data_IF_514711229011
#
_entry.id   IF_514711229011
#
_cell.length_a   1.000
_cell.length_b   1.000
_cell.length_c   1.000
_cell.angle_alpha   90.00
_cell.angle_beta   90.00
_cell.angle_gamma   90.00
#
_symmetry.space_group_name_H-M   'P 1'
#
loop_
_entity.id
_entity.type
_entity.pdbx_description
1 polymer ?
#
# COMPACT_ATOMS: atom_id res chain seq x y z
N UNK A 1 -33.31 46.68 54.65
CA UNK A 1 -33.91 46.15 53.16
C UNK A 1 -33.19 46.20 52.28
N UNK A 2 -33.00 45.25 51.38
CA UNK A 2 -32.44 45.42 50.18
C UNK A 2 -31.42 46.03 49.07
N UNK A 3 -30.47 45.52 48.17
CA UNK A 3 -30.54 44.45 47.23
C UNK A 3 -29.60 44.03 46.97
N UNK A 4 -28.99 42.94 46.58
CA UNK A 4 -27.65 42.38 46.09
C UNK A 4 -27.62 42.45 44.54
N UNK A 5 -26.70 43.77 44.55
CA UNK A 5 -26.30 43.72 42.38
C UNK A 5 -25.52 42.88 41.86
N UNK A 6 -25.83 41.67 41.78
CA UNK A 6 -25.17 40.82 41.49
C UNK A 6 -24.70 40.81 39.19
N UNK A 7 -23.57 41.91 39.20
CA UNK A 7 -23.63 41.73 37.61
C UNK A 7 -22.67 40.50 36.94
N UNK A 8 -23.74 39.72 36.57
CA UNK A 8 -23.54 38.63 36.16
C UNK A 8 -23.37 38.83 34.59
N UNK A 9 -21.55 38.99 34.25
CA UNK A 9 -21.47 39.32 32.80
C UNK A 9 -21.26 38.15 31.90
N UNK A 10 -22.26 38.27 31.18
CA UNK A 10 -22.79 37.70 30.43
C UNK A 10 -20.97 36.60 28.92
N UNK A 11 -20.69 35.31 29.27
CA UNK A 11 -19.45 35.11 28.65
C UNK A 11 -20.07 35.36 27.07
N UNK A 12 -20.03 36.06 26.34
CA UNK A 12 -20.79 36.20 24.98
C UNK A 12 -19.12 36.06 24.05
N UNK A 13 -18.61 36.70 24.64
CA UNK A 13 -17.32 37.05 23.79
C UNK A 13 -16.53 35.61 24.29
N UNK A 14 -16.48 34.51 24.80
CA UNK A 14 -15.92 33.66 25.38
C UNK A 14 -16.27 32.60 24.19
N UNK A 15 -17.81 32.34 23.98
CA UNK A 15 -18.73 31.29 23.33
C UNK A 15 -18.15 31.82 21.76
N UNK A 16 -17.76 33.11 21.60
CA UNK A 16 -17.74 33.35 19.62
C UNK A 16 -16.26 33.34 19.31
N UNK A 17 -15.19 33.08 20.50
CA UNK A 17 -13.52 33.02 20.58
C UNK A 17 -13.77 31.06 20.50
N UNK A 18 -14.30 30.41 21.35
CA UNK A 18 -14.54 28.99 21.67
C UNK A 18 -15.00 28.77 19.59
N UNK A 19 -16.17 28.82 19.06
CA UNK A 19 -16.79 28.68 17.65
C UNK A 19 -15.81 28.82 16.80
N UNK A 20 -14.84 29.89 16.78
CA UNK A 20 -13.64 30.22 15.89
C UNK A 20 -12.89 28.86 16.01
N UNK A 21 -12.61 28.96 16.91
CA UNK A 21 -11.31 27.79 17.42
C UNK A 21 -12.04 26.26 17.07
N UNK A 22 -13.18 26.03 17.27
CA UNK A 22 -14.02 25.02 16.83
C UNK A 22 -13.83 24.42 15.61
N UNK A 23 -13.78 26.05 14.73
CA UNK A 23 -14.47 25.68 13.25
C UNK A 23 -13.18 25.83 12.36
N UNK A 24 -12.22 26.00 13.03
CA UNK A 24 -10.67 26.29 12.33
C UNK A 24 -9.83 24.70 12.54
N UNK A 25 -10.35 23.95 13.80
CA UNK A 25 -9.93 22.97 13.92
C UNK A 25 -10.59 21.55 13.02
N UNK A 26 -11.52 22.33 12.38
CA UNK A 26 -12.29 20.78 10.97
C UNK A 26 -11.74 21.13 9.93
N UNK A 27 -11.39 22.47 9.47
CA UNK A 27 -10.56 22.54 7.98
C UNK A 27 -9.20 21.48 7.75
N UNK A 28 -8.66 20.77 8.69
CA UNK A 28 -7.35 20.08 8.32
C UNK A 28 -7.91 19.03 7.87
N UNK A 29 -8.37 18.66 7.33
CA UNK A 29 -9.04 17.13 6.60
C UNK A 29 -9.40 17.56 4.97
N UNK A 30 -8.07 18.66 4.66
CA UNK A 30 -7.96 18.24 3.23
C UNK A 30 -7.14 17.10 2.80
N UNK A 31 -8.10 16.42 2.42
CA UNK A 31 -7.33 15.34 1.53
C UNK A 31 -5.95 15.47 0.86
N UNK A 32 -5.02 15.09 1.94
CA UNK A 32 -3.26 15.03 0.47
C UNK A 32 -3.59 14.25 -0.29
N UNK A 33 -3.73 14.46 -1.41
CA UNK A 33 -3.87 13.53 -2.77
C UNK A 33 -1.85 13.84 -2.59
N UNK A 34 -1.51 12.45 -2.46
CA UNK A 34 0.08 12.13 -2.36
C UNK A 34 -0.25 11.34 -4.11
N UNK A 35 0.73 11.93 -4.76
CA UNK A 35 0.68 11.45 -6.58
C UNK A 35 2.37 10.44 -6.27
N UNK A 36 2.39 9.37 -5.66
CA UNK A 36 3.68 8.60 -5.59
C UNK A 36 3.36 7.71 -7.12
N UNK A 37 4.82 7.64 -7.39
CA UNK A 37 4.71 6.74 -9.01
C UNK A 37 4.45 5.38 -8.35
N UNK A 38 3.59 5.07 -9.84
CA UNK A 38 3.15 3.98 -9.27
C UNK A 38 4.07 2.57 -9.81
N UNK A 39 4.09 1.40 -9.34
CA UNK A 39 4.82 0.21 -9.58
C UNK A 39 5.23 0.20 -10.79
N UNK A 40 6.43 -0.19 -11.48
CA UNK A 40 6.39 -0.55 -13.31
C UNK A 40 7.05 -2.03 -12.80
N UNK A 41 6.70 -3.28 -13.17
CA UNK A 41 7.82 -4.18 -13.36
C UNK A 41 8.10 -3.99 -14.87
N UNK A 42 9.41 -4.51 -15.23
CA UNK A 42 10.06 -4.18 -16.35
C UNK A 42 10.22 -5.36 -17.18
N UNK A 43 10.57 -6.58 -16.39
CA UNK A 43 11.46 -8.00 -16.90
C UNK A 43 11.08 -8.82 -15.93
N UNK A 44 11.03 -9.90 -16.12
CA UNK A 44 11.29 -11.49 -14.90
C UNK A 44 12.09 -12.55 -16.03
N UNK A 45 13.17 -12.86 -15.00
CA UNK A 45 14.13 -13.36 -15.61
C UNK A 45 14.52 -15.14 -15.24
N UNK A 46 13.66 -15.72 -15.15
CA UNK A 46 13.70 -16.45 -16.57
C UNK A 46 12.57 -16.17 -17.37
N UNK A 47 11.89 -15.73 -18.37
CA UNK A 47 10.60 -15.59 -19.04
C UNK A 47 9.79 -16.47 -19.38
N UNK A 48 9.92 -17.83 -18.48
CA UNK A 48 9.33 -19.16 -18.62
C UNK A 48 9.58 -20.16 -17.82
N UNK A 49 8.96 -20.99 -17.98
CA UNK A 49 8.87 -22.42 -16.76
C UNK A 49 8.13 -23.63 -17.47
N UNK A 50 8.42 -24.70 -16.71
CA UNK A 50 7.53 -26.07 -17.01
C UNK A 50 6.56 -26.39 -16.07
N UNK A 51 5.29 -26.54 -16.64
CA UNK A 51 4.26 -26.68 -15.32
C UNK A 51 4.63 -27.64 -14.68
N UNK A 52 4.41 -27.78 -13.20
CA UNK A 52 4.75 -28.85 -12.38
C UNK A 52 5.85 -28.62 -11.59
N UNK A 53 6.88 -27.29 -12.02
CA UNK A 53 7.51 -26.62 -11.43
C UNK A 53 8.29 -26.11 -10.53
N UNK A 54 8.84 -25.78 -9.60
CA UNK A 54 9.10 -23.92 -8.70
C UNK A 54 10.13 -23.57 -9.85
N UNK A 55 10.27 -22.51 -9.84
CA UNK A 55 11.47 -21.47 -10.43
C UNK A 55 11.86 -20.42 -9.57
N UNK A 56 12.78 -20.21 -9.86
CA UNK A 56 13.59 -18.37 -9.01
C UNK A 56 13.49 -17.96 -9.96
N UNK A 57 13.03 -16.62 -9.89
CA UNK A 57 12.78 -15.22 -10.80
C UNK A 57 13.29 -14.48 -10.54
N UNK A 58 14.16 -13.76 -10.89
CA UNK A 58 14.54 -12.44 -10.67
C UNK A 58 13.52 -11.21 -11.99
N UNK A 59 13.34 -10.18 -11.13
CA UNK A 59 12.23 -8.81 -11.77
C UNK A 59 13.04 -7.94 -11.37
N UNK A 60 13.16 -7.15 -12.48
CA UNK A 60 13.51 -5.79 -12.45
C UNK A 60 12.25 -4.60 -12.86
N UNK A 61 12.66 -3.46 -12.09
CA UNK A 61 11.37 -2.46 -12.36
C UNK A 61 11.55 -0.98 -11.31
N UNK A 62 10.87 -0.10 -11.48
CA UNK A 62 10.93 1.18 -10.74
C UNK A 62 9.71 0.85 -9.76
N UNK A 63 10.26 1.93 -8.77
CA UNK A 63 9.40 1.80 -7.42
C UNK A 63 8.64 0.24 -7.02
N UNK A 64 9.67 -0.79 -7.20
CA UNK A 64 9.15 -2.10 -6.19
C UNK A 64 9.70 -2.01 -4.70
N UNK A 65 8.59 -1.87 -4.03
CA UNK A 65 9.28 -1.12 -2.76
C UNK A 65 9.39 -3.22 -1.83
N UNK A 66 10.02 -3.08 -0.58
CA UNK A 66 9.78 -4.29 -0.20
C UNK A 66 8.39 -5.29 0.09
N UNK A 67 7.20 -4.78 0.59
CA UNK A 67 6.15 -5.27 0.35
C UNK A 67 5.60 -5.73 -1.42
N UNK A 68 6.75 -5.36 -2.43
CA UNK A 68 6.27 -6.07 -3.65
C UNK A 68 5.41 -7.03 -3.80
N UNK A 69 4.12 -7.27 -3.93
CA UNK A 69 3.86 -8.78 -4.66
C UNK A 69 3.58 -8.72 -6.12
N UNK A 70 4.10 -10.07 -6.34
CA UNK A 70 4.31 -9.85 -7.53
C UNK A 70 2.92 -11.63 -7.77
N UNK A 71 2.13 -11.19 -9.08
CA UNK A 71 0.75 -11.83 -9.28
C UNK A 71 0.48 -12.23 -10.76
N UNK A 72 0.26 -13.20 -11.07
CA UNK A 72 -0.18 -13.99 -12.37
C UNK A 72 -1.55 -13.44 -12.88
N UNK A 73 -1.67 -13.30 -13.80
CA UNK A 73 -3.21 -13.40 -14.75
C UNK A 73 -4.15 -14.87 -14.46
N UNK A 74 -3.38 -16.31 -14.10
CA UNK A 74 -4.26 -17.08 -13.85
C UNK A 74 -3.68 -17.80 -12.05
N UNK A 75 -4.07 -18.77 -11.53
CA UNK A 75 -4.18 -18.51 -10.16
C UNK A 75 -3.57 -19.92 -10.47
N UNK A 76 -3.07 -20.53 -11.27
CA UNK A 76 -2.47 -21.79 -11.25
C UNK A 76 -1.02 -20.96 -11.28
N UNK A 77 -0.43 -20.29 -11.24
CA UNK A 77 0.73 -19.62 -11.17
C UNK A 77 0.67 -18.98 -9.74
N UNK A 78 1.68 -19.24 -8.92
CA UNK A 78 1.83 -18.52 -7.62
C UNK A 78 3.18 -18.11 -7.26
N UNK A 79 3.16 -16.82 -6.86
CA UNK A 79 5.07 -16.77 -6.58
C UNK A 79 4.76 -16.01 -5.04
N UNK A 80 6.27 -16.55 -4.12
CA UNK A 80 6.24 -16.06 -3.19
C UNK A 80 7.92 -15.28 -2.76
N UNK A 81 8.00 -14.73 -2.30
CA UNK A 81 9.34 -13.52 -2.29
C UNK A 81 10.48 -15.07 -1.72
N UNK A 82 11.03 -14.90 -2.31
CA UNK A 82 12.54 -15.69 -1.73
C UNK A 82 13.21 -15.37 -0.73
N UNK A 83 13.49 -16.04 0.31
CA UNK A 83 14.01 -15.79 2.02
C UNK A 83 15.61 -15.63 1.63
N UNK A 84 16.07 -15.04 1.99
CA UNK A 84 18.00 -15.71 2.24
C UNK A 84 18.07 -16.35 3.41
N UNK A 85 19.54 -16.73 3.51
CA UNK A 85 19.71 -17.48 4.69
C UNK A 85 18.96 -16.64 6.32
N UNK A 86 19.17 -15.44 6.14
CA UNK A 86 18.56 -14.95 7.47
C UNK A 86 17.14 -14.56 7.73
N UNK A 87 16.25 -15.53 6.85
CA UNK A 87 15.19 -15.40 6.41
C UNK A 87 14.54 -14.21 6.25
N UNK A 88 15.35 -13.16 5.73
CA UNK A 88 14.65 -11.78 5.17
C UNK A 88 14.62 -11.99 3.68
N UNK A 89 13.58 -11.25 3.26
CA UNK A 89 12.95 -11.28 1.57
C UNK A 89 14.26 -10.62 1.21
N UNK A 90 14.77 -11.86 0.50
CA UNK A 90 16.24 -11.33 -1.20
C UNK A 90 15.23 -10.39 -2.09
N UNK A 91 16.20 -9.52 -2.32
CA UNK A 91 16.17 -8.04 -3.27
C UNK A 91 15.63 -9.23 -4.78
N UNK A 92 14.51 -8.24 -5.10
CA UNK A 92 13.76 -8.91 -6.78
C UNK A 92 13.77 -9.98 -6.86
N UNK A 93 13.71 -11.12 -5.62
CA UNK A 93 13.74 -12.57 -6.20
C UNK A 93 12.28 -13.16 -5.49
N UNK A 94 11.76 -14.14 -6.30
CA UNK A 94 10.71 -14.52 -6.42
C UNK A 94 10.61 -16.09 -6.64
N UNK A 95 10.28 -16.88 -5.69
CA UNK A 95 9.90 -18.24 -5.94
C UNK A 95 8.47 -18.43 -6.62
N UNK A 96 8.25 -18.89 -8.11
CA UNK A 96 7.38 -18.70 -8.44
C UNK A 96 7.02 -20.41 -8.85
N UNK A 97 5.85 -21.25 -8.02
CA UNK A 97 5.20 -22.01 -8.89
C UNK A 97 4.46 -22.29 -9.81
N UNK A 98 4.67 -23.47 -10.52
CA UNK A 98 3.14 -23.45 -11.74
C UNK A 98 3.28 -24.90 -11.31
N UNK A 99 1.40 -24.65 -11.47
CA UNK A 99 0.57 -25.62 -11.37
C UNK A 99 1.00 -26.58 -12.38
N UNK A 100 0.96 -28.54 -12.28
CA UNK A 100 1.07 -29.07 -13.32
C UNK A 100 0.17 -29.49 -14.21
N UNK A 101 -1.14 -28.59 -13.82
CA UNK A 101 -2.30 -28.76 -14.94
C UNK A 101 -2.55 -27.44 -15.63
N UNK A 102 -1.49 -26.57 -15.59
CA UNK A 102 -1.06 -25.47 -15.65
C UNK A 102 -1.14 -25.45 -17.46
N UNK A 103 -2.09 -24.90 -18.60
CA UNK A 103 -1.57 -25.02 -20.36
C UNK A 103 -0.25 -24.34 -20.54
N UNK A 104 0.16 -24.66 -21.21
CA UNK A 104 1.50 -23.99 -21.77
C UNK A 104 0.53 -22.98 -22.92
N UNK A 105 1.20 -21.53 -22.56
CA UNK A 105 0.63 -20.06 -22.94
C UNK A 105 1.25 -19.47 -22.70
N UNK A 106 0.97 -18.32 -22.57
CA UNK A 106 1.11 -16.85 -21.99
C UNK A 106 0.54 -16.27 -20.87
N UNK A 107 0.93 -16.01 -20.21
CA UNK A 107 0.47 -15.53 -19.02
C UNK A 107 1.14 -13.68 -18.32
N UNK A 108 0.23 -12.75 -17.65
CA UNK A 108 0.39 -11.58 -17.56
C UNK A 108 1.22 -11.90 -15.93
N UNK A 109 2.06 -11.10 -15.51
CA UNK A 109 3.10 -11.04 -14.68
C UNK A 109 2.43 -9.44 -14.31
N UNK A 110 2.00 -8.71 -12.57
CA UNK A 110 2.02 -7.43 -12.42
C UNK A 110 2.79 -7.34 -10.76
N UNK A 111 2.79 -6.64 -10.54
CA UNK A 111 3.50 -6.30 -9.39
C UNK A 111 2.62 -5.09 -8.36
N UNK A 112 2.12 -5.21 -7.27
CA UNK A 112 1.63 -4.51 -6.61
C UNK A 112 2.10 -4.01 -5.12
N UNK A 113 1.94 -3.01 -4.74
CA UNK A 113 2.81 -2.23 -3.41
C UNK A 113 2.02 -2.08 -2.51
#
# INVERSE_FOLDING_TARGET
MFFRNSNVARPVGLRLVLATVLSSLASTAWAQSVCLPAPRLLTTMPMGGRAGTEVEIVVTGEHLDDAAELTFSDARLTAKRKLDAAGQPAPDRYVVSIAADCPVGLYEARVMT
#
